data_IF_182961868405
#
_entry.id   IF_182961868405
#
_cell.length_a   1.000
_cell.length_b   1.000
_cell.length_c   1.000
_cell.angle_alpha   90.00
_cell.angle_beta   90.00
_cell.angle_gamma   90.00
#
_symmetry.space_group_name_H-M   'P 1'
#
loop_
_entity.id
_entity.type
_entity.pdbx_description
1 polymer ?
#
# COMPACT_ATOMS: atom_id res chain seq x y z
N UNK A 1 15.81 -1.14 70.76
CA UNK A 1 16.22 0.46 70.38
C UNK A 1 17.31 0.39 69.17
N UNK A 2 17.22 0.81 68.02
CA UNK A 2 18.04 0.87 67.26
C UNK A 2 17.36 2.62 66.01
N UNK A 3 18.44 3.52 66.01
CA UNK A 3 17.89 4.35 65.24
C UNK A 3 17.69 4.62 64.10
N UNK A 4 16.86 4.51 63.36
CA UNK A 4 16.42 4.75 61.65
C UNK A 4 17.55 6.01 61.29
N UNK A 5 18.57 6.12 60.31
CA UNK A 5 19.16 7.56 59.64
C UNK A 5 18.16 7.83 58.65
N UNK A 6 17.52 8.99 58.26
CA UNK A 6 17.14 9.48 57.02
C UNK A 6 18.12 10.00 56.18
N UNK A 7 18.74 9.89 55.03
CA UNK A 7 19.26 10.12 54.23
C UNK A 7 18.25 10.48 53.61
N UNK A 8 18.49 12.33 53.16
CA UNK A 8 18.30 12.92 51.99
C UNK A 8 19.53 13.24 50.72
N UNK A 9 19.05 12.52 49.90
CA UNK A 9 19.69 12.78 48.70
C UNK A 9 19.19 13.74 47.57
N UNK A 10 19.73 14.82 47.53
CA UNK A 10 19.21 15.99 46.73
C UNK A 10 19.23 15.64 45.10
N UNK A 11 17.94 16.38 44.53
CA UNK A 11 17.97 16.49 43.67
C UNK A 11 18.91 17.64 42.95
N UNK A 12 19.90 17.32 41.82
CA UNK A 12 20.49 17.61 41.11
C UNK A 12 19.80 18.25 39.47
N UNK A 13 19.57 19.63 39.49
CA UNK A 13 18.73 19.89 38.05
C UNK A 13 20.53 20.58 37.41
N UNK A 14 20.57 19.47 36.43
CA UNK A 14 21.52 20.16 35.59
C UNK A 14 20.54 20.90 34.24
N UNK A 15 20.57 21.70 34.33
CA UNK A 15 20.05 22.27 33.00
C UNK A 15 21.39 23.35 32.31
N UNK A 16 21.56 23.05 30.89
CA UNK A 16 22.35 23.44 30.24
C UNK A 16 21.67 23.50 28.87
N UNK A 17 21.42 24.76 29.28
CA UNK A 17 21.20 25.79 27.87
C UNK A 17 22.43 25.94 27.02
N UNK A 18 22.53 25.11 25.73
CA UNK A 18 23.39 26.28 24.97
C UNK A 18 22.56 26.10 23.45
N UNK A 19 22.02 27.46 23.56
CA UNK A 19 21.94 27.87 22.63
C UNK A 19 23.27 28.41 21.38
N UNK A 20 22.93 27.64 20.05
CA UNK A 20 24.29 28.45 19.29
C UNK A 20 23.46 28.58 17.82
N UNK A 21 23.10 29.85 17.79
CA UNK A 21 22.85 30.19 16.46
C UNK A 21 24.37 29.89 15.63
N UNK A 22 23.98 29.77 14.44
CA UNK A 22 25.01 29.89 13.35
C UNK A 22 24.28 30.12 11.77
N UNK A 23 24.29 31.72 12.06
CA UNK A 23 24.09 32.10 10.32
C UNK A 23 25.17 32.04 9.59
N UNK A 24 24.84 31.29 8.34
CA UNK A 24 25.70 31.27 7.40
C UNK A 24 25.18 31.69 6.23
N UNK A 25 25.17 33.14 5.47
CA UNK A 25 24.81 33.83 3.96
C UNK A 25 25.71 33.31 3.42
N UNK A 26 25.12 32.42 2.37
CA UNK A 26 25.79 32.62 0.69
C UNK A 26 25.40 33.00 -0.05
N UNK A 27 25.72 33.80 -0.49
CA UNK A 27 25.12 34.91 -1.89
C UNK A 27 25.43 33.72 -2.97
N UNK A 28 24.66 33.62 -4.04
CA UNK A 28 24.47 33.84 -5.48
C UNK A 28 25.63 33.20 -6.35
N UNK A 29 24.76 32.69 -7.26
CA UNK A 29 25.41 32.06 -8.63
C UNK A 29 23.89 31.70 -9.62
N UNK A 30 23.41 32.34 -9.85
CA UNK A 30 22.26 32.56 -11.09
C UNK A 30 23.27 32.17 -12.21
N UNK A 31 23.03 30.66 -13.10
CA UNK A 31 23.62 30.56 -14.19
C UNK A 31 22.22 30.48 -15.08
N UNK A 32 21.92 31.59 -15.90
CA UNK A 32 20.72 31.15 -17.16
C UNK A 32 21.53 30.01 -18.20
N UNK A 33 21.15 28.80 -17.94
CA UNK A 33 21.52 28.49 -19.69
C UNK A 33 20.13 28.13 -20.22
N UNK A 34 19.90 29.06 -21.14
CA UNK A 34 18.73 28.92 -22.54
C UNK A 34 19.60 27.87 -23.07
N UNK A 35 19.01 26.65 -23.36
CA UNK A 35 19.18 26.07 -24.53
C UNK A 35 17.90 25.95 -25.56
N UNK A 36 17.88 25.96 -26.58
CA UNK A 36 17.09 26.27 -27.62
C UNK A 36 16.38 25.03 -28.39
N UNK A 37 14.73 25.07 -28.31
CA UNK A 37 14.14 24.52 -28.97
C UNK A 37 14.51 23.75 -30.05
N UNK A 38 14.64 22.67 -30.85
CA UNK A 38 14.24 21.62 -31.96
C UNK A 38 12.86 21.28 -32.01
N UNK A 39 12.30 21.95 -32.79
CA UNK A 39 10.92 21.34 -33.31
C UNK A 39 11.01 20.29 -34.28
N UNK A 40 11.07 18.97 -34.11
CA UNK A 40 10.91 18.15 -35.26
C UNK A 40 9.59 17.93 -36.02
N UNK A 41 8.83 18.70 -36.81
CA UNK A 41 7.86 18.13 -37.83
C UNK A 41 8.15 16.89 -38.64
N UNK A 42 7.92 15.54 -37.94
CA UNK A 42 7.52 14.60 -39.75
C UNK A 42 6.32 14.13 -39.39
N UNK A 43 6.18 14.64 -41.08
CA UNK A 43 5.15 14.78 -42.03
C UNK A 43 4.75 12.91 -42.10
N UNK A 44 3.10 12.92 -42.25
CA UNK A 44 2.70 11.44 -42.28
C UNK A 44 3.19 11.05 -44.00
N UNK A 45 3.16 10.06 -44.38
CA UNK A 45 2.29 9.70 -45.88
C UNK A 45 1.35 8.91 -45.59
N UNK A 46 0.30 9.06 -46.36
CA UNK A 46 -0.97 9.06 -46.77
C UNK A 46 -0.66 7.86 -47.67
N UNK A 47 -1.97 6.61 -47.03
CA UNK A 47 -2.19 5.61 -48.10
C UNK A 47 -2.28 3.92 -47.59
N UNK A 48 -3.24 3.35 -47.69
CA UNK A 48 -3.60 2.35 -48.54
C UNK A 48 -5.16 2.04 -47.23
N UNK A 49 -6.40 2.27 -48.15
CA UNK A 49 -7.33 1.13 -47.64
C UNK A 49 -7.42 -0.06 -47.56
N UNK A 50 -8.19 -0.74 -46.73
CA UNK A 50 -8.34 -2.13 -47.10
C UNK A 50 -9.23 -2.55 -46.15
N UNK A 51 -10.64 -2.43 -46.56
CA UNK A 51 -11.54 -3.06 -45.97
C UNK A 51 -12.23 -4.27 -46.10
N UNK A 52 -11.43 -5.13 -44.54
CA UNK A 52 -12.19 -6.05 -44.09
C UNK A 52 -11.16 -6.97 -43.10
N UNK A 53 -11.31 -6.73 -41.67
CA UNK A 53 -10.71 -8.03 -40.79
C UNK A 53 -12.28 -7.61 -39.57
N UNK A 54 -13.15 -8.38 -39.61
CA UNK A 54 -14.11 -8.21 -38.34
C UNK A 54 -13.12 -8.38 -37.04
N UNK A 55 -13.30 -7.24 -36.26
CA UNK A 55 -12.44 -7.57 -34.92
C UNK A 55 -12.44 -8.11 -33.60
N UNK A 56 -11.65 -8.62 -32.98
CA UNK A 56 -12.00 -8.37 -31.67
C UNK A 56 -11.81 -7.09 -31.24
N UNK A 57 -13.08 -6.80 -30.29
CA UNK A 57 -12.92 -5.46 -29.47
C UNK A 57 -11.70 -6.06 -28.57
N UNK A 58 -10.75 -5.06 -28.21
CA UNK A 58 -10.00 -4.84 -27.12
C UNK A 58 -10.61 -3.84 -26.27
N UNK A 59 -11.65 -4.05 -25.40
CA UNK A 59 -11.77 -3.17 -25.05
C UNK A 59 -11.07 -2.69 -23.46
N UNK A 60 -10.29 -1.86 -23.64
CA UNK A 60 -9.35 -0.76 -22.63
C UNK A 60 -10.59 -0.35 -22.26
N UNK A 61 -11.52 -0.36 -21.52
CA UNK A 61 -12.08 0.10 -20.30
C UNK A 61 -11.22 0.55 -19.78
N UNK A 62 -10.25 2.01 -19.26
CA UNK A 62 -10.20 2.83 -18.57
C UNK A 62 -11.44 3.09 -17.55
N UNK A 63 -11.61 1.99 -17.06
CA UNK A 63 -12.81 2.39 -16.07
C UNK A 63 -12.59 3.59 -15.10
N UNK A 64 -13.21 4.24 -15.55
CA UNK A 64 -13.55 5.37 -14.57
C UNK A 64 -14.55 4.92 -13.69
N UNK A 65 -13.79 4.44 -12.22
CA UNK A 65 -14.94 3.40 -10.98
C UNK A 65 -15.77 4.68 -10.64
N UNK A 66 -16.27 4.80 -10.94
CA UNK A 66 -17.93 5.61 -10.71
C UNK A 66 -18.01 4.92 -8.82
N UNK A 67 -18.06 5.58 -7.99
CA UNK A 67 -18.12 6.02 -6.47
C UNK A 67 -19.01 4.61 -5.52
N UNK A 68 -20.00 4.25 -6.94
CA UNK A 68 -21.07 3.35 -6.26
C UNK A 68 -20.23 1.90 -6.26
N UNK A 69 -19.58 1.55 -6.95
CA UNK A 69 -19.41 0.31 -7.83
C UNK A 69 -18.47 -0.76 -6.94
N UNK A 70 -17.72 -0.26 -5.85
CA UNK A 70 -17.01 -0.97 -4.90
C UNK A 70 -17.80 -1.62 -3.67
N UNK A 71 -19.01 -0.70 -3.71
CA UNK A 71 -20.12 -1.60 -2.82
C UNK A 71 -20.33 -3.05 -2.70
N UNK A 72 -20.04 -3.33 -3.97
CA UNK A 72 -20.46 -4.61 -4.70
C UNK A 72 -18.80 -5.55 -4.88
N UNK A 73 -17.95 -5.54 -3.94
CA UNK A 73 -17.17 -5.80 -3.81
C UNK A 73 -16.60 -7.80 -4.31
N UNK A 74 -16.10 -8.20 -4.80
CA UNK A 74 -16.14 -9.52 -4.79
C UNK A 74 -14.72 -9.92 -3.73
N UNK A 75 -15.52 -11.01 -3.19
CA UNK A 75 -14.21 -11.17 -1.88
C UNK A 75 -12.56 -11.39 -2.89
N UNK A 76 -11.29 -11.02 -2.38
CA UNK A 76 -10.42 -10.99 -2.82
C UNK A 76 -9.82 -10.03 -4.33
N UNK A 77 -10.88 -9.12 -4.71
CA UNK A 77 -11.24 -8.78 -5.88
C UNK A 77 -11.79 -7.37 -6.15
N UNK A 78 -11.27 -6.25 -7.01
CA UNK A 78 -11.66 -4.96 -7.02
C UNK A 78 -11.29 -4.06 -5.69
N UNK A 79 -12.12 -3.52 -6.03
CA UNK A 79 -12.12 -1.97 -5.27
C UNK A 79 -11.48 -0.86 -5.30
N UNK A 80 -11.34 0.37 -3.91
CA UNK A 80 -10.99 1.32 -4.13
C UNK A 80 -9.55 1.41 -3.97
N UNK A 81 -9.20 0.46 -3.05
CA UNK A 81 -7.82 0.17 -2.35
C UNK A 81 -7.21 -0.99 -3.13
N UNK A 82 -5.60 -0.79 -3.24
CA UNK A 82 -4.64 -1.56 -4.00
C UNK A 82 -4.15 -2.57 -3.11
N UNK A 83 -4.04 -3.68 -4.04
CA UNK A 83 -3.59 -4.81 -3.09
C UNK A 83 -1.83 -4.76 -2.67
N UNK A 84 -1.43 -5.32 -2.18
CA UNK A 84 0.01 -5.61 -1.26
C UNK A 84 0.60 -6.70 -2.09
N UNK A 85 2.20 -7.13 -1.95
CA UNK A 85 2.36 -8.28 -2.50
C UNK A 85 2.92 -8.95 -1.44
N UNK A 86 3.70 -9.83 -0.91
CA UNK A 86 4.52 -10.86 -0.25
C UNK A 86 5.51 -11.66 -1.06
N UNK A 87 6.62 -11.84 -0.74
CA UNK A 87 7.55 -12.75 -1.01
C UNK A 87 7.28 -13.84 -0.67
N UNK A 88 7.91 -15.18 -1.23
CA UNK A 88 7.72 -16.39 -1.01
C UNK A 88 8.13 -17.16 1.13
N UNK A 89 6.95 -17.59 1.44
CA UNK A 89 6.43 -17.58 2.75
C UNK A 89 7.02 -16.84 3.62
N UNK A 90 6.92 -15.09 3.21
CA UNK A 90 7.22 -13.92 3.91
C UNK A 90 5.88 -13.46 3.97
N UNK A 91 5.84 -12.34 5.67
CA UNK A 91 4.86 -11.36 5.42
C UNK A 91 5.45 -9.98 5.89
N UNK A 92 6.11 -9.69 5.73
CA UNK A 92 7.18 -8.56 5.80
C UNK A 92 6.47 -7.34 4.77
N UNK A 93 6.11 -6.49 5.17
CA UNK A 93 6.16 -5.23 3.83
C UNK A 93 7.52 -4.49 3.64
N UNK A 94 7.57 -4.20 2.39
CA UNK A 94 8.69 -3.82 1.94
C UNK A 94 8.51 -2.32 1.60
N UNK A 95 9.07 -1.84 1.06
CA UNK A 95 9.09 -0.18 0.53
C UNK A 95 8.01 0.28 -0.46
N UNK A 96 8.11 -0.35 -1.23
CA UNK A 96 7.04 -0.76 -2.33
C UNK A 96 5.54 -0.91 -1.74
N UNK A 97 5.01 -2.01 -1.06
CA UNK A 97 3.93 -2.10 -0.41
C UNK A 97 3.75 -1.15 0.82
N UNK A 98 4.76 -0.27 1.40
CA UNK A 98 4.69 0.48 2.09
C UNK A 98 4.04 1.63 1.40
N UNK A 99 4.71 1.80 0.28
CA UNK A 99 3.90 3.38 -0.60
C UNK A 99 2.41 2.80 -0.92
N UNK A 100 2.14 1.40 -1.33
CA UNK A 100 0.61 1.44 -1.90
C UNK A 100 0.26 1.49 -0.32
N UNK A 101 0.15 1.06 0.82
CA UNK A 101 -0.58 1.28 1.85
C UNK A 101 -0.82 2.52 2.43
N UNK A 102 0.66 3.67 2.20
CA UNK A 102 -0.02 5.25 2.08
C UNK A 102 -0.74 5.47 1.30
N UNK A 103 -0.89 5.36 0.39
CA UNK A 103 -2.26 5.52 -0.94
C UNK A 103 -3.63 5.01 0.08
N UNK A 104 -3.35 3.73 0.24
CA UNK A 104 -4.77 2.86 1.06
C UNK A 104 -5.44 4.13 2.08
N UNK A 105 -4.30 4.23 2.95
CA UNK A 105 -4.62 5.27 4.31
C UNK A 105 -5.09 7.00 3.68
N UNK A 106 -4.72 7.09 3.01
CA UNK A 106 -5.44 8.56 2.59
C UNK A 106 -6.36 8.40 1.82
N UNK A 107 -6.80 7.31 1.33
CA UNK A 107 -8.30 7.04 0.91
C UNK A 107 -9.29 6.69 1.64
N UNK A 108 -8.65 6.00 2.99
CA UNK A 108 -9.40 5.66 4.37
C UNK A 108 -9.59 6.44 5.41
N UNK A 109 -8.72 7.88 5.21
CA UNK A 109 -9.11 9.26 5.84
C UNK A 109 -10.41 9.90 5.17
N UNK A 110 -10.07 9.69 3.91
CA UNK A 110 -11.26 10.74 3.12
C UNK A 110 -12.24 9.90 3.03
N UNK A 111 -12.82 8.98 3.63
CA UNK A 111 -13.92 8.21 3.76
C UNK A 111 -14.09 7.78 5.09
N UNK A 112 -14.16 8.53 6.14
CA UNK A 112 -14.19 8.05 7.76
C UNK A 112 -15.56 7.20 8.11
N UNK A 113 -16.23 6.95 6.80
CA UNK A 113 -17.67 6.12 7.38
C UNK A 113 -17.90 4.34 6.73
N UNK A 114 -16.31 4.26 6.54
CA UNK A 114 -15.95 3.20 5.60
C UNK A 114 -15.03 2.28 6.92
N UNK A 115 -15.55 0.85 6.91
CA UNK A 115 -14.67 -0.15 7.47
C UNK A 115 -13.86 -0.56 6.53
N UNK A 116 -12.75 -1.06 6.54
CA UNK A 116 -11.49 -2.21 5.76
C UNK A 116 -11.59 -3.64 6.28
N UNK A 117 -11.63 -4.84 5.63
CA UNK A 117 -11.12 -5.87 6.03
C UNK A 117 -10.16 -6.58 5.51
N UNK A 118 -9.03 -6.85 6.21
CA UNK A 118 -7.80 -6.88 5.44
C UNK A 118 -8.25 -8.47 4.86
N UNK A 119 -7.55 -9.20 3.68
CA UNK A 119 -7.79 -10.45 3.79
C UNK A 119 -6.30 -10.90 2.69
N UNK A 120 -5.80 -11.79 3.74
CA UNK A 120 -4.70 -12.76 3.65
C UNK A 120 -5.10 -14.11 2.64
N UNK A 121 -4.06 -13.72 1.39
CA UNK A 121 -3.89 -14.53 0.79
C UNK A 121 -2.58 -15.88 0.43
N UNK A 122 -1.96 -16.87 -0.29
CA UNK A 122 -0.84 -17.11 -0.33
C UNK A 122 -0.83 -17.91 -1.58
N UNK A 123 0.07 -18.76 -1.92
CA UNK A 123 0.14 -19.64 -3.51
C UNK A 123 -0.07 -20.62 -2.73
N UNK A 124 -0.23 -21.96 -3.73
CA UNK A 124 -1.01 -22.80 -3.79
C UNK A 124 0.17 -23.99 -3.05
N UNK A 125 1.41 -23.52 -2.62
CA UNK A 125 2.49 -24.60 -1.97
C UNK A 125 1.93 -24.71 -0.61
N UNK A 126 2.43 -25.87 -0.35
CA UNK A 126 2.62 -25.88 1.17
C UNK A 126 1.16 -26.73 1.74
N UNK A 127 1.11 -27.04 3.09
CA UNK A 127 -0.59 -27.27 3.53
C UNK A 127 -1.32 -26.66 3.55
N UNK A 128 -2.73 -26.40 4.05
CA UNK A 128 -3.85 -25.78 4.29
C UNK A 128 -3.86 -24.76 5.31
N UNK A 129 -3.48 -25.46 6.47
CA UNK A 129 -2.92 -25.14 7.65
C UNK A 129 -2.14 -24.09 8.00
N UNK A 130 -0.90 -24.32 7.16
CA UNK A 130 -0.13 -23.80 6.97
C UNK A 130 -0.01 -22.17 6.17
N UNK A 131 -1.16 -22.40 5.33
CA UNK A 131 -1.32 -21.23 4.20
C UNK A 131 -2.69 -20.26 5.00
N UNK A 132 -3.28 -21.07 5.84
CA UNK A 132 -3.98 -19.90 6.58
C UNK A 132 -3.52 -19.20 7.86
N UNK A 133 -2.39 -19.98 8.34
CA UNK A 133 -1.89 -19.10 9.54
C UNK A 133 -0.43 -18.23 8.36
N UNK A 134 0.14 -18.29 7.61
CA UNK A 134 0.54 -17.30 7.08
C UNK A 134 -0.13 -16.25 6.33
N UNK A 135 -1.55 -16.58 5.96
CA UNK A 135 -2.50 -15.71 5.00
C UNK A 135 -3.30 -14.70 6.22
N UNK A 136 -3.24 -15.61 7.58
CA UNK A 136 -3.53 -14.54 8.86
C UNK A 136 -2.43 -13.75 9.27
N UNK A 137 -1.13 -13.81 9.18
CA UNK A 137 0.03 -12.64 9.49
C UNK A 137 0.48 -12.15 8.11
N UNK A 138 -0.06 -12.15 7.36
CA UNK A 138 0.00 -11.07 6.20
C UNK A 138 -0.86 -10.10 6.49
N UNK A 139 -2.04 -10.35 6.78
CA UNK A 139 -3.03 -9.26 6.77
C UNK A 139 -3.29 -8.89 8.22
N UNK A 140 -2.65 -9.39 9.20
CA UNK A 140 -2.54 -8.45 10.02
C UNK A 140 -0.58 -7.11 10.33
N UNK A 141 0.19 -7.94 9.32
CA UNK A 141 0.88 -6.92 9.39
C UNK A 141 0.61 -5.81 8.09
N UNK A 142 -0.41 -6.19 7.23
CA UNK A 142 -1.10 -4.83 6.74
C UNK A 142 -2.04 -4.28 7.94
N UNK A 143 -2.83 -4.68 8.25
CA UNK A 143 -3.12 -4.39 8.93
C UNK A 143 -2.77 -2.95 10.28
N UNK A 144 -1.56 -3.93 10.41
CA UNK A 144 -1.12 -2.65 11.73
C UNK A 144 -0.07 -1.95 11.16
N UNK A 145 0.60 -1.99 9.81
CA UNK A 145 0.71 -1.06 8.90
C UNK A 145 -0.32 0.21 8.68
N UNK A 146 -1.39 -0.16 8.07
CA UNK A 146 -2.13 0.89 8.46
C UNK A 146 -2.44 1.65 9.88
N UNK A 147 -2.88 1.16 10.86
CA UNK A 147 -2.58 1.62 11.96
C UNK A 147 -1.80 2.47 12.68
N UNK A 148 -0.29 1.91 12.05
CA UNK A 148 0.36 3.14 12.54
C UNK A 148 0.45 4.43 11.37
N UNK A 149 -0.22 4.42 10.19
CA UNK A 149 -0.80 5.49 9.17
C UNK A 149 -2.22 5.97 10.04
N UNK A 150 -2.50 5.54 11.45
CA UNK A 150 -3.69 6.61 11.99
C UNK A 150 -4.81 6.14 11.57
N UNK A 151 -5.01 4.80 10.74
CA UNK A 151 -6.49 4.23 10.42
C UNK A 151 -6.92 3.71 12.30
N UNK A 152 -7.86 3.82 12.44
CA UNK A 152 -8.65 3.52 13.72
C UNK A 152 -8.63 1.80 13.56
N UNK A 153 -8.02 0.81 14.31
CA UNK A 153 -8.23 -0.37 14.35
C UNK A 153 -9.64 -1.06 14.36
N UNK A 154 -10.82 0.07 15.06
CA UNK A 154 -12.48 -0.39 15.08
C UNK A 154 -12.76 -0.80 13.77
N UNK A 155 -11.98 0.27 12.92
CA UNK A 155 -12.32 0.09 11.91
C UNK A 155 -12.13 -0.82 10.46
N UNK A 156 -11.01 -1.92 11.29
CA UNK A 156 -9.89 -2.27 10.76
C UNK A 156 -10.18 -3.98 10.84
N UNK A 157 -10.40 -5.16 9.98
CA UNK A 157 -10.77 -6.73 10.55
C UNK A 157 -9.86 -7.28 9.54
N UNK A 158 -8.92 -8.83 10.12
CA UNK A 158 -8.32 -9.19 9.16
C UNK A 158 -9.00 -11.01 9.24
N UNK A 159 -8.89 -11.26 7.96
CA UNK A 159 -8.97 -12.75 7.56
C UNK A 159 -7.99 -13.52 6.67
N UNK A 160 -8.04 -14.67 6.74
CA UNK A 160 -7.07 -15.43 5.93
C UNK A 160 -7.81 -16.40 4.86
N UNK A 161 -7.93 -16.27 4.04
CA UNK A 161 -8.37 -17.33 2.86
C UNK A 161 -7.32 -18.60 2.81
N UNK A 162 -5.39 -18.29 3.02
CA UNK A 162 -4.37 -18.93 2.85
C UNK A 162 -4.91 -18.97 0.79
N UNK A 163 -4.60 -20.49 0.64
CA UNK A 163 -4.69 -20.76 -0.54
C UNK A 163 -5.71 -21.17 -1.13
N UNK A 164 -7.08 -21.02 -0.97
CA UNK A 164 -8.33 -21.77 -1.07
C UNK A 164 -8.99 -20.78 -2.21
N UNK A 165 -8.52 -19.29 -2.41
CA UNK A 165 -9.25 -18.52 -3.35
C UNK A 165 -8.15 -17.59 -4.41
N UNK A 166 -7.84 -18.16 -4.99
CA UNK A 166 -6.30 -17.84 -5.86
C UNK A 166 -6.84 -17.18 -7.17
N UNK A 167 -6.12 -15.94 -7.61
CA UNK A 167 -5.96 -15.24 -8.30
C UNK A 167 -6.10 -15.69 -9.59
N UNK A 168 -4.93 -16.53 -9.64
CA UNK A 168 -5.08 -17.88 -11.21
C UNK A 168 -4.49 -19.01 -10.53
N UNK A 169 -4.08 -20.04 -11.37
CA UNK A 169 -4.35 -21.62 -11.12
C UNK A 169 -2.94 -22.10 -12.01
N UNK A 170 -1.90 -20.98 -12.68
CA UNK A 170 -0.66 -21.40 -13.24
C UNK A 170 0.16 -21.98 -12.08
N UNK A 171 1.02 -23.00 -12.04
CA UNK A 171 2.03 -23.50 -11.26
C UNK A 171 3.21 -22.61 -11.19
N UNK A 172 3.39 -21.45 -12.11
CA UNK A 172 4.47 -21.08 -11.87
C UNK A 172 4.72 -19.56 -10.88
N UNK A 173 5.74 -19.19 -11.09
CA UNK A 173 6.48 -17.56 -10.09
C UNK A 173 5.31 -16.62 -10.32
N UNK A 174 5.44 -16.54 -12.12
CA UNK A 174 4.15 -15.56 -12.39
C UNK A 174 2.75 -15.15 -11.75
N UNK A 175 2.17 -16.76 -11.42
CA UNK A 175 1.20 -16.70 -11.01
C UNK A 175 1.23 -16.83 -9.43
N UNK A 176 1.83 -17.60 -8.95
CA UNK A 176 2.33 -17.63 -7.48
C UNK A 176 2.54 -16.55 -6.45
N UNK A 177 3.25 -15.18 -7.36
CA UNK A 177 3.57 -13.86 -6.97
C UNK A 177 2.19 -13.26 -7.09
N UNK A 178 1.43 -13.48 -7.82
CA UNK A 178 -0.11 -12.97 -7.61
C UNK A 178 -0.93 -13.03 -6.82
N UNK A 179 -0.68 -14.77 -6.03
CA UNK A 179 -1.77 -15.10 -4.98
C UNK A 179 -1.13 -15.20 -3.86
N UNK A 180 0.35 -14.30 -3.88
CA UNK A 180 0.75 -14.00 -2.61
C UNK A 180 0.02 -12.59 -2.06
N UNK A 181 -0.66 -12.54 -1.84
CA UNK A 181 -1.30 -10.67 -1.51
C UNK A 181 -1.98 -10.37 -0.40
N UNK A 182 -2.17 -9.37 0.10
CA UNK A 182 -3.45 -8.61 0.74
C UNK A 182 -4.33 -8.40 -0.22
N UNK A 183 -5.64 -8.42 -0.07
CA UNK A 183 -6.67 -7.49 -0.86
C UNK A 183 -7.16 -6.73 0.07
N UNK A 184 -7.79 -5.54 0.11
CA UNK A 184 -8.29 -4.58 0.92
C UNK A 184 -10.26 -4.51 0.92
N UNK A 185 -10.85 -5.25 0.79
CA UNK A 185 -12.41 -5.18 1.12
C UNK A 185 -12.87 -3.67 2.13
N UNK A 186 -13.20 -2.86 1.23
CA UNK A 186 -14.29 -2.31 2.42
C UNK A 186 -15.76 -2.14 2.10
N UNK A 187 -16.25 -1.75 3.32
CA UNK A 187 -18.03 -1.89 3.48
C UNK A 187 -18.19 -0.32 4.04
N UNK A 188 -19.48 0.19 3.98
CA UNK A 188 -20.00 1.34 4.80
C UNK A 188 -20.11 0.79 6.31
N UNK A 189 -19.87 1.72 7.08
CA UNK A 189 -20.93 1.74 8.51
C UNK A 189 -22.01 1.82 8.37
N UNK A 190 -22.85 0.98 9.03
CA UNK A 190 -24.22 1.17 8.81
C UNK A 190 -24.88 2.00 10.33
#
# INVERSE_FOLDING_TARGET
>A
MIPVQHGRGGWVNSRSTLAKAMTMAIAGVVVMLVVASCSSKKTAPVGDTNPNANGLGENTTSGTTTQDDWEKGTVGRGGPLSDIHFGYNDYTINDQDGSVLKSNASWLQAHPQTKVQVEGYCDERGSEEYNIALGAKRAEAGKDYLETLGISNTRMSTISYGKELPLCEDHDESCWSQNRRDHFSVSKIQ
#
